data_IF_914331656136
#
_entry.id   IF_914331656136
#
_cell.length_a   1.000
_cell.length_b   1.000
_cell.length_c   1.000
_cell.angle_alpha   90.00
_cell.angle_beta   90.00
_cell.angle_gamma   90.00
#
_symmetry.space_group_name_H-M   'P 1'
#
loop_
_entity.id
_entity.type
_entity.pdbx_description
1 polymer ?
#
# COMPACT_ATOMS: atom_id res chain seq x y z
N UNK A 1 -2.52 -15.68 2.48
CA UNK A 1 -1.86 -17.65 1.98
C UNK A 1 -0.50 -18.06 3.22
N UNK A 2 -0.30 -19.27 2.59
CA UNK A 2 0.98 -19.31 3.32
C UNK A 2 1.75 -19.65 1.97
N UNK A 3 2.87 -19.55 1.99
CA UNK A 3 3.59 -20.37 0.52
C UNK A 3 4.40 -21.81 1.23
N UNK A 4 4.18 -22.77 0.42
CA UNK A 4 4.11 -24.17 0.60
C UNK A 4 5.27 -25.01 -0.27
N UNK A 5 5.35 -24.16 -1.38
CA UNK A 5 6.81 -24.67 -2.63
C UNK A 5 7.26 -23.96 -3.13
N UNK A 6 7.67 -24.21 -3.94
CA UNK A 6 8.62 -22.84 -4.76
C UNK A 6 7.76 -22.32 -5.86
N UNK A 7 6.49 -23.30 -6.08
CA UNK A 7 5.85 -22.79 -8.19
C UNK A 7 4.80 -21.82 -7.17
N UNK A 8 4.44 -21.47 -5.66
CA UNK A 8 3.80 -20.77 -5.71
C UNK A 8 4.32 -19.47 -5.00
N UNK A 9 5.78 -19.13 -4.57
CA UNK A 9 6.51 -18.88 -4.54
C UNK A 9 6.84 -17.84 -5.68
N UNK A 10 7.02 -18.85 -7.10
CA UNK A 10 7.31 -18.18 -8.22
C UNK A 10 6.38 -17.29 -9.13
N UNK A 11 4.87 -17.71 -8.61
CA UNK A 11 3.86 -17.48 -9.65
C UNK A 11 3.46 -15.84 -8.47
N UNK A 12 3.50 -16.03 -7.15
CA UNK A 12 3.74 -14.59 -6.88
C UNK A 12 4.94 -13.46 -6.75
N UNK A 13 6.08 -13.77 -7.39
CA UNK A 13 7.39 -13.59 -7.87
C UNK A 13 6.32 -12.52 -9.06
N UNK A 14 6.17 -13.45 -9.98
CA UNK A 14 5.37 -12.41 -11.57
C UNK A 14 4.33 -11.76 -11.15
N UNK A 15 3.26 -12.26 -10.55
CA UNK A 15 2.18 -10.79 -10.27
C UNK A 15 3.13 -9.63 -9.30
N UNK A 16 3.49 -9.54 -8.66
CA UNK A 16 4.17 -9.18 -8.07
C UNK A 16 5.10 -7.90 -8.86
N UNK A 17 6.08 -8.87 -9.81
CA UNK A 17 6.89 -7.73 -10.45
C UNK A 17 5.76 -6.53 -11.53
N UNK A 18 4.95 -7.83 -12.18
CA UNK A 18 3.88 -6.87 -12.91
C UNK A 18 3.32 -5.62 -12.36
N UNK A 19 2.79 -5.70 -11.08
CA UNK A 19 1.74 -4.78 -10.43
C UNK A 19 2.98 -3.71 -9.76
N UNK A 20 3.97 -3.79 -9.25
CA UNK A 20 5.63 -2.94 -9.86
C UNK A 20 6.02 -2.25 -10.50
N UNK A 21 5.89 -2.85 -11.25
CA UNK A 21 5.82 -2.47 -12.99
C UNK A 21 4.90 -1.06 -13.48
N UNK A 22 3.69 -1.55 -12.97
CA UNK A 22 2.47 -0.44 -13.17
C UNK A 22 3.24 0.06 -11.97
N UNK A 23 2.77 -0.18 -11.08
CA UNK A 23 3.55 0.87 -10.04
C UNK A 23 4.52 2.26 -10.67
N UNK A 24 5.10 2.11 -10.75
CA UNK A 24 6.89 2.60 -10.97
C UNK A 24 6.65 3.48 -11.92
N UNK A 25 6.06 2.90 -13.81
CA UNK A 25 5.57 3.54 -14.34
C UNK A 25 4.63 4.11 -14.69
N UNK A 26 3.27 4.23 -13.83
CA UNK A 26 2.21 5.49 -13.34
C UNK A 26 3.30 6.26 -12.60
N UNK A 27 4.31 6.16 -11.55
CA UNK A 27 4.59 7.14 -10.50
C UNK A 27 5.40 7.78 -11.28
N UNK A 28 6.36 7.07 -12.65
CA UNK A 28 6.94 7.68 -13.81
C UNK A 28 6.48 8.70 -14.76
N UNK A 29 5.04 8.37 -14.97
CA UNK A 29 4.33 9.69 -15.63
C UNK A 29 3.83 10.62 -14.68
N UNK A 30 3.17 10.62 -13.45
CA UNK A 30 2.92 11.39 -12.72
C UNK A 30 3.94 12.75 -12.27
N UNK A 31 2.89 13.64 -13.81
CA UNK A 31 3.68 14.94 -13.46
C UNK A 31 2.07 16.04 -13.58
N UNK A 32 2.43 17.58 -13.59
CA UNK A 32 1.50 18.01 -13.53
C UNK A 32 0.95 18.41 -14.85
N UNK A 33 -0.32 18.91 -14.62
CA UNK A 33 -1.24 18.41 -15.65
C UNK A 33 -1.63 16.99 -16.24
N UNK A 34 -1.30 15.75 -16.13
CA UNK A 34 -1.98 14.64 -15.76
C UNK A 34 -3.15 14.19 -15.21
N UNK A 35 -4.55 13.92 -15.29
CA UNK A 35 -5.29 13.77 -14.69
C UNK A 35 -5.21 12.05 -14.39
N UNK A 36 -5.74 11.86 -13.08
CA UNK A 36 -5.51 10.71 -12.30
C UNK A 36 -6.21 9.39 -12.99
N UNK A 37 -7.32 9.80 -14.07
CA UNK A 37 -7.92 8.55 -15.27
C UNK A 37 -6.80 8.87 -16.39
N UNK A 38 -6.06 9.57 -16.82
CA UNK A 38 -5.24 9.19 -17.71
C UNK A 38 -3.95 8.36 -17.35
N UNK A 39 -3.68 8.07 -15.77
CA UNK A 39 -3.07 7.49 -15.58
C UNK A 39 -3.48 5.85 -15.32
N UNK A 40 -5.07 5.53 -14.37
CA UNK A 40 -5.77 4.45 -14.63
C UNK A 40 -5.68 3.86 -15.55
N UNK A 41 -6.20 4.57 -16.81
CA UNK A 41 -6.52 4.04 -18.20
C UNK A 41 -5.08 3.60 -19.14
N UNK A 42 -3.74 3.82 -18.31
CA UNK A 42 -2.81 3.60 -18.63
C UNK A 42 -2.00 2.10 -18.02
N UNK A 43 -3.04 2.07 -17.14
CA UNK A 43 -2.76 0.95 -15.88
C UNK A 43 -3.32 -0.36 -16.49
N UNK A 44 -4.48 -0.03 -16.86
CA UNK A 44 -5.23 -0.79 -17.46
C UNK A 44 -5.23 -1.54 -18.82
N UNK A 45 -4.46 -0.54 -19.72
CA UNK A 45 -3.55 -1.19 -20.81
C UNK A 45 -2.24 -2.09 -20.38
N UNK A 46 -1.47 -1.65 -19.07
CA UNK A 46 -0.21 -2.45 -18.94
C UNK A 46 -1.15 -3.77 -18.32
N UNK A 47 -2.21 -4.06 -17.39
CA UNK A 47 -3.15 -4.77 -16.94
C UNK A 47 -3.33 -6.00 -17.98
N UNK A 48 -3.89 -5.74 -19.14
CA UNK A 48 -4.39 -6.14 -20.69
C UNK A 48 -2.44 -7.06 -21.13
N UNK A 49 -1.74 -6.11 -21.44
CA UNK A 49 -0.52 -6.83 -21.91
C UNK A 49 0.44 -7.65 -20.98
N UNK A 50 0.31 -7.70 -19.59
CA UNK A 50 0.52 -8.49 -19.15
C UNK A 50 0.03 -9.71 -19.05
N UNK A 51 -1.12 -9.88 -19.24
CA UNK A 51 -2.43 -10.79 -18.88
C UNK A 51 -2.65 -11.33 -17.47
N UNK A 52 -2.81 -9.80 -17.18
CA UNK A 52 -3.16 -9.97 -15.42
C UNK A 52 -4.29 -9.51 -15.13
N UNK A 53 -4.93 -9.45 -14.52
CA UNK A 53 -6.09 -8.80 -14.02
C UNK A 53 -6.08 -7.64 -12.52
N UNK A 54 -6.70 -6.39 -13.08
CA UNK A 54 -6.40 -5.32 -12.03
C UNK A 54 -7.60 -6.20 -10.50
N UNK A 55 -6.79 -5.59 -9.60
CA UNK A 55 -7.75 -5.89 -8.02
C UNK A 55 -8.58 -5.42 -7.90
N UNK A 56 -8.72 -3.94 -8.12
CA UNK A 56 -10.23 -3.11 -8.37
C UNK A 56 -11.26 -3.72 -8.88
N UNK A 57 -10.42 -3.83 -9.75
CA UNK A 57 -11.84 -4.72 -11.32
C UNK A 57 -12.20 -5.81 -11.14
N UNK A 58 -11.31 -6.68 -10.54
CA UNK A 58 -11.31 -8.56 -10.46
C UNK A 58 -12.11 -8.73 -9.91
N UNK A 59 -12.16 -8.27 -8.22
CA UNK A 59 -12.74 -8.58 -6.82
C UNK A 59 -13.85 -7.68 -6.84
N UNK A 60 -13.97 -6.46 -7.20
CA UNK A 60 -14.86 -5.58 -6.51
C UNK A 60 -15.64 -4.95 -7.80
N UNK A 61 -16.54 -3.96 -7.33
CA UNK A 61 -17.44 -3.35 -8.09
C UNK A 61 -16.62 -2.19 -7.97
N UNK A 62 -14.76 -1.29 -8.10
CA UNK A 62 -14.25 -0.59 -8.05
C UNK A 62 -14.14 0.59 -9.05
N UNK A 63 -14.91 1.58 -9.35
CA UNK A 63 -14.44 2.59 -11.03
C UNK A 63 -13.43 3.04 -11.37
N UNK A 64 -12.48 1.98 -11.59
CA UNK A 64 -10.89 1.97 -11.91
C UNK A 64 -9.74 0.84 -12.22
N UNK A 65 -8.85 0.61 -12.56
CA UNK A 65 -8.34 -0.42 -12.60
C UNK A 65 -7.22 -0.26 -11.20
N UNK A 66 -6.88 0.84 -10.70
CA UNK A 66 -5.83 1.33 -9.94
C UNK A 66 -6.77 2.11 -8.57
N UNK A 67 -6.09 2.50 -7.54
CA UNK A 67 -6.26 3.48 -6.44
C UNK A 67 -5.47 4.96 -6.94
N UNK A 68 -6.00 5.66 -6.65
CA UNK A 68 -4.96 7.17 -6.68
C UNK A 68 -5.67 8.24 -6.11
N UNK A 69 -4.95 8.64 -4.82
CA UNK A 69 -5.23 9.38 -3.62
C UNK A 69 -4.60 10.57 -3.99
N UNK A 70 -5.20 11.78 -3.72
CA UNK A 70 -4.67 12.85 -3.92
C UNK A 70 -4.68 13.82 -2.70
N UNK A 71 -3.67 14.38 -2.20
CA UNK A 71 -3.81 14.92 -0.86
C UNK A 71 -4.50 14.52 -0.04
N UNK A 72 -6.05 15.04 0.13
CA UNK A 72 -6.76 14.87 1.20
C UNK A 72 -7.14 13.25 1.03
N UNK A 73 -7.34 13.07 -0.27
CA UNK A 73 -7.12 11.26 -0.26
C UNK A 73 -6.59 10.11 0.66
N UNK A 74 -6.70 9.46 1.43
CA UNK A 74 -5.58 8.71 2.14
C UNK A 74 -5.19 7.33 1.61
N UNK A 75 -6.41 6.46 0.74
CA UNK A 75 -6.66 5.28 -0.08
C UNK A 75 -7.91 5.68 -0.67
N UNK A 76 -7.94 4.67 -1.74
CA UNK A 76 -8.77 4.09 -2.56
C UNK A 76 -9.36 5.49 -3.41
N UNK A 77 -9.15 6.64 -3.47
CA UNK A 77 -9.13 7.27 -4.66
C UNK A 77 -9.50 7.09 -6.12
N UNK A 78 -10.81 7.43 -6.45
CA UNK A 78 -11.31 6.88 -7.83
C UNK A 78 -10.81 7.86 -8.70
N UNK A 79 -10.17 6.91 -10.01
CA UNK A 79 -9.55 7.47 -10.90
C UNK A 79 -10.66 8.60 -12.24
N UNK A 80 -10.12 10.05 -12.15
CA UNK A 80 -11.18 10.35 -12.65
C UNK A 80 -10.57 12.03 -13.43
N UNK A 81 -11.64 12.94 -13.33
CA UNK A 81 -10.62 14.20 -13.93
C UNK A 81 -9.37 15.01 -13.10
N UNK A 82 -10.00 14.59 -12.21
CA UNK A 82 -8.97 15.60 -11.07
C UNK A 82 -7.41 15.46 -12.06
N UNK A 83 -7.22 16.65 -12.11
CA UNK A 83 -5.66 16.94 -12.77
C UNK A 83 -4.64 17.21 -11.40
N UNK A 84 -3.53 16.37 -11.44
CA UNK A 84 -2.56 16.63 -11.03
C UNK A 84 -1.47 17.68 -11.03
N UNK A 85 -1.21 18.19 -9.44
CA UNK A 85 -0.44 19.61 -9.98
C UNK A 85 0.81 19.80 -9.56
N UNK A 86 1.65 21.01 -9.17
CA UNK A 86 2.95 20.89 -8.94
C UNK A 86 2.85 20.98 -7.20
N UNK A 87 3.54 20.44 -6.75
CA UNK A 87 3.27 19.89 -5.14
C UNK A 87 2.52 19.01 -4.11
N UNK A 88 1.44 18.37 -4.58
CA UNK A 88 0.79 17.61 -4.78
C UNK A 88 1.13 16.85 -4.21
N UNK A 89 0.85 15.79 -2.83
CA UNK A 89 1.26 14.67 -2.39
C UNK A 89 0.21 13.45 -3.45
N UNK A 90 0.39 12.79 -3.74
CA UNK A 90 -0.20 11.31 -4.51
C UNK A 90 0.01 9.94 -4.14
N UNK A 91 -0.54 9.19 -3.82
CA UNK A 91 -0.52 8.11 -3.67
C UNK A 91 -1.28 7.15 -4.42
N UNK A 92 -0.02 6.59 -5.02
CA UNK A 92 -0.23 5.06 -6.43
C UNK A 92 -0.56 3.94 -5.95
N UNK A 93 -1.92 3.41 -5.99
CA UNK A 93 -1.84 1.85 -5.14
C UNK A 93 -2.11 0.99 -6.29
N UNK A 94 -1.58 -0.13 -6.48
CA UNK A 94 -1.75 -1.03 -7.61
C UNK A 94 -2.00 -2.98 -6.81
N UNK A 95 -2.90 -3.10 -6.99
CA UNK A 95 -3.34 -4.80 -6.79
C UNK A 95 -3.90 -5.38 -7.97
N UNK A 96 -3.46 -6.74 -8.30
CA UNK A 96 -3.45 -7.60 -9.59
C UNK A 96 -3.71 -8.69 -9.05
N UNK A 97 -4.18 -9.75 -9.94
CA UNK A 97 -4.15 -11.20 -10.01
C UNK A 97 -3.35 -11.19 -11.08
N UNK A 98 -2.55 -12.74 -11.12
CA UNK A 98 -2.18 -13.59 -12.35
C UNK A 98 -2.21 -15.55 -12.17
N UNK A 99 -3.13 -16.20 -12.39
CA UNK A 99 -2.87 -17.31 -12.25
C UNK A 99 -3.73 -18.09 -11.15
N UNK A 100 -4.69 -17.17 -10.50
CA UNK A 100 -5.06 -17.48 -9.30
C UNK A 100 -4.18 -16.70 -8.33
N UNK A 101 -3.69 -16.10 -8.07
CA UNK A 101 -2.53 -15.31 -7.03
C UNK A 101 -2.65 -13.97 -6.98
N UNK A 102 -2.33 -13.49 -5.92
CA UNK A 102 -2.77 -11.67 -6.15
C UNK A 102 -1.61 -11.02 -5.35
N UNK A 103 -0.99 -10.07 -5.49
CA UNK A 103 0.09 -9.30 -4.70
C UNK A 103 -0.62 -7.78 -5.42
N UNK A 104 -0.08 -7.10 -4.01
CA UNK A 104 -0.61 -5.40 -3.64
C UNK A 104 0.70 -4.69 -3.14
N UNK A 105 0.38 -3.24 -3.80
CA UNK A 105 1.82 -2.40 -3.70
C UNK A 105 1.20 -1.23 -3.99
N UNK A 106 1.73 0.17 -2.95
CA UNK A 106 1.32 1.32 -2.97
C UNK A 106 2.55 2.23 -2.33
N UNK A 107 2.54 3.08 -3.10
CA UNK A 107 3.61 4.37 -3.24
C UNK A 107 3.37 6.18 -2.93
N UNK A 108 3.17 6.50 -1.99
CA UNK A 108 3.33 8.12 -1.53
C UNK A 108 4.36 8.89 -2.26
N UNK A 109 3.75 9.49 -3.17
CA UNK A 109 5.18 10.65 -3.95
C UNK A 109 4.71 11.88 -4.06
N UNK A 110 5.45 13.35 -4.17
CA UNK A 110 5.05 14.20 -3.91
C UNK A 110 5.56 15.08 -5.50
N UNK A 111 4.66 15.76 -5.88
CA UNK A 111 4.82 15.80 -7.52
C UNK A 111 5.97 16.98 -7.91
N UNK A 112 6.90 16.85 -8.32
CA UNK A 112 7.71 18.00 -8.52
C UNK A 112 7.95 18.67 -7.41
N UNK A 113 8.19 20.67 -8.04
CA UNK A 113 9.11 20.93 -5.77
C UNK A 113 7.68 21.15 -5.26
N UNK A 114 7.96 20.26 -4.10
CA UNK A 114 6.93 21.07 -2.47
C UNK A 114 7.41 21.44 -1.47
N UNK A 115 6.81 21.00 -0.80
CA UNK A 115 7.06 21.64 1.12
C UNK A 115 7.77 20.73 1.57
N UNK A 116 8.62 20.89 1.98
CA UNK A 116 9.64 19.84 2.60
C UNK A 116 9.29 19.17 3.41
N UNK A 117 8.18 19.50 4.39
CA UNK A 117 7.51 18.53 5.44
C UNK A 117 7.17 17.44 4.56
N UNK A 118 6.24 17.66 3.16
CA UNK A 118 5.37 16.77 2.47
C UNK A 118 6.78 15.30 2.05
N UNK A 119 7.67 16.26 1.49
CA UNK A 119 9.08 14.91 1.31
C UNK A 119 9.36 14.59 2.36
N UNK A 120 9.50 15.04 3.52
CA UNK A 120 9.99 14.17 5.10
C UNK A 120 8.59 13.01 5.47
N UNK A 121 7.57 13.62 4.86
CA UNK A 121 6.32 12.60 5.21
C UNK A 121 6.59 11.47 3.95
N UNK A 122 6.35 11.51 3.16
CA UNK A 122 7.43 10.08 2.57
C UNK A 122 8.63 9.12 3.01
N UNK A 123 9.14 10.18 3.19
CA UNK A 123 10.95 9.89 3.76
C UNK A 123 10.26 8.73 5.00
N UNK A 124 9.57 9.39 5.77
CA UNK A 124 9.30 8.84 7.42
C UNK A 124 8.12 7.64 6.89
N UNK A 125 7.19 7.65 6.35
CA UNK A 125 6.44 6.30 5.48
C UNK A 125 7.22 5.44 5.32
N UNK A 126 8.26 5.59 4.60
CA UNK A 126 9.30 4.55 3.95
C UNK A 126 10.34 4.26 4.89
N UNK A 127 10.53 5.31 5.42
CA UNK A 127 11.47 4.37 6.88
C UNK A 127 10.65 3.34 7.90
N UNK A 128 9.40 4.31 8.39
CA UNK A 128 8.37 3.27 9.18
C UNK A 128 8.27 2.01 8.49
N UNK A 129 8.04 1.79 6.70
CA UNK A 129 7.90 0.45 6.58
C UNK A 129 9.53 -0.48 6.58
N UNK A 130 10.54 0.50 6.22
CA UNK A 130 11.82 -0.21 6.47
C UNK A 130 12.06 -0.67 7.98
N UNK A 131 11.72 -0.09 9.02
CA UNK A 131 11.85 -0.56 10.54
C UNK A 131 10.80 -1.47 10.49
N UNK A 132 9.42 -1.17 10.46
CA UNK A 132 8.18 -2.74 10.53
C UNK A 132 9.15 -3.77 9.79
N UNK A 133 9.51 -3.90 8.30
CA UNK A 133 10.02 -4.91 7.69
C UNK A 133 11.00 -5.76 8.63
N UNK A 134 12.11 -5.19 9.29
CA UNK A 134 13.03 -5.71 10.46
C UNK A 134 12.32 -6.47 11.46
N UNK A 135 11.03 -6.50 11.74
CA UNK A 135 10.44 -7.24 12.43
C UNK A 135 9.63 -8.36 12.21
N UNK A 136 9.17 -8.35 10.25
CA UNK A 136 8.90 -9.41 9.78
C UNK A 136 9.72 -10.19 9.67
N UNK A 137 9.24 -11.73 10.68
CA UNK A 137 9.89 -12.80 10.80
C UNK A 137 9.37 -13.66 11.87
N UNK A 138 9.31 -14.61 10.86
CA UNK A 138 8.53 -16.36 11.51
C UNK A 138 8.87 -16.42 13.10
N UNK A 139 7.60 -16.35 13.51
CA UNK A 139 7.68 -16.59 15.23
C UNK A 139 7.61 -15.18 15.77
N UNK A 140 8.05 -14.14 15.21
CA UNK A 140 7.87 -12.82 15.97
C UNK A 140 6.09 -12.28 16.15
N UNK A 141 5.92 -11.43 16.84
CA UNK A 141 4.37 -11.24 17.37
C UNK A 141 4.03 -10.24 16.39
N UNK A 142 2.74 -10.39 15.22
CA UNK A 142 2.25 -9.35 14.66
C UNK A 142 2.69 -8.15 15.14
N UNK A 143 1.55 -7.66 16.40
CA UNK A 143 1.88 -5.98 16.94
C UNK A 143 2.76 -5.70 17.10
N UNK A 144 4.37 -6.51 17.27
CA UNK A 144 5.58 -5.52 16.96
C UNK A 144 5.66 -4.95 15.67
N UNK A 145 4.89 -4.75 14.84
CA UNK A 145 5.02 -4.15 12.93
C UNK A 145 4.67 -3.38 13.52
N UNK A 146 3.12 -2.69 14.04
CA UNK A 146 2.48 -1.68 14.71
C UNK A 146 3.25 -1.11 15.45
N UNK A 147 4.20 -1.58 16.31
CA UNK A 147 4.61 -1.08 17.58
C UNK A 147 5.53 0.02 17.05
N UNK A 148 6.72 -0.63 15.90
CA UNK A 148 7.92 0.12 15.61
C UNK A 148 7.27 1.25 14.57
N UNK A 149 6.53 1.06 14.03
CA UNK A 149 5.23 1.70 12.79
C UNK A 149 4.76 3.12 13.90
N UNK A 150 4.59 3.08 14.69
CA UNK A 150 4.19 3.82 15.73
C UNK A 150 4.95 4.84 16.60
N UNK A 151 6.17 4.10 16.73
CA UNK A 151 7.15 4.39 17.26
C UNK A 151 8.26 5.64 16.43
N UNK A 152 8.16 5.10 15.06
CA UNK A 152 8.78 5.70 14.02
C UNK A 152 8.35 6.73 13.62
N UNK A 153 6.72 7.12 13.08
CA UNK A 153 6.22 8.21 13.19
C UNK A 153 6.50 9.55 14.10
N UNK A 154 5.88 8.73 15.46
CA UNK A 154 5.96 9.46 16.32
C UNK A 154 7.64 10.62 16.92
N UNK A 155 8.78 9.63 16.95
CA UNK A 155 10.04 10.17 16.74
C UNK A 155 10.06 11.17 15.47
N UNK A 156 9.93 11.23 14.42
CA UNK A 156 9.55 12.18 13.20
C UNK A 156 8.10 13.37 13.28
N UNK A 157 7.71 13.43 14.39
CA UNK A 157 6.54 14.47 14.79
C UNK A 157 5.57 14.40 13.77
N UNK A 158 5.13 12.66 13.81
CA UNK A 158 4.27 12.33 12.84
C UNK A 158 3.21 11.58 13.60
N UNK A 159 1.87 10.97 13.22
CA UNK A 159 1.10 10.20 13.55
C UNK A 159 1.04 8.52 12.94
N UNK A 160 -0.31 8.51 13.15
CA UNK A 160 -0.67 6.57 11.95
C UNK A 160 -1.68 7.12 12.29
N UNK A 161 -2.25 6.41 11.13
CA UNK A 161 -3.69 5.90 10.82
C UNK A 161 -4.10 4.34 11.64
N UNK A 162 -5.36 4.89 12.35
CA UNK A 162 -5.28 3.66 13.20
C UNK A 162 -6.93 2.19 12.77
N UNK A 163 -7.27 2.80 11.55
CA UNK A 163 -8.37 2.50 11.38
C UNK A 163 -8.03 1.87 9.68
N UNK A 164 -7.38 2.16 9.06
CA UNK A 164 -6.63 1.47 7.94
C UNK A 164 -5.21 0.91 7.91
N UNK A 165 -5.15 -0.41 7.01
CA UNK A 165 -4.03 -1.66 7.83
C UNK A 165 -3.90 -2.32 7.25
N UNK A 166 -2.68 -2.86 7.33
CA UNK A 166 -2.53 -4.11 5.74
C UNK A 166 -3.17 -5.30 6.43
N UNK A 167 -2.81 -6.57 5.40
CA UNK A 167 -3.57 -7.87 5.57
C UNK A 167 -2.92 -8.47 5.07
N UNK A 168 -3.34 -9.82 5.33
CA UNK A 168 -3.12 -11.09 4.79
C UNK A 168 -3.58 -11.07 2.70
N UNK A 169 -2.98 -11.45 2.25
CA UNK A 169 -2.70 -11.52 0.46
C UNK A 169 -2.49 -12.87 0.15
N UNK A 170 -2.95 -13.26 -1.03
CA UNK A 170 -2.14 -13.93 -2.30
C UNK A 170 -3.19 -15.14 -2.54
N UNK A 171 -4.11 -15.65 -2.56
CA UNK A 171 -4.49 -15.99 -3.52
C UNK A 171 -6.30 -15.15 -3.40
N UNK A 172 -6.66 -14.47 -2.50
CA UNK A 172 -7.35 -13.44 -2.79
C UNK A 172 -6.33 -12.13 -2.29
N UNK A 173 -7.22 -10.91 -2.64
CA UNK A 173 -6.60 -9.34 -2.80
C UNK A 173 -6.95 -9.35 -0.91
N UNK A 174 -8.07 -9.52 -0.22
CA UNK A 174 -7.76 -9.77 1.11
C UNK A 174 -7.77 -11.24 1.90
N UNK A 175 -6.87 -11.44 2.68
CA UNK A 175 -7.00 -12.88 3.43
C UNK A 175 -6.77 -12.43 5.00
N UNK A 176 -6.81 -13.41 5.56
CA UNK A 176 -6.06 -13.35 7.05
C UNK A 176 -4.36 -13.07 7.27
N UNK A 177 -4.02 -12.39 7.86
CA UNK A 177 -4.38 -11.69 9.01
C UNK A 177 -5.34 -10.78 8.51
N UNK A 178 -6.58 -10.23 9.35
CA UNK A 178 -7.52 -9.56 8.62
C UNK A 178 -7.15 -8.07 8.63
N UNK A 179 -5.87 -7.97 9.53
CA UNK A 179 -5.22 -6.60 10.16
C UNK A 179 -3.76 -6.89 10.05
N UNK A 180 -2.57 -5.79 9.64
CA UNK A 180 -1.53 -5.53 10.22
C UNK A 180 -1.32 -4.01 10.52
N UNK A 181 -1.47 -3.49 12.04
CA UNK A 181 -2.13 -2.66 12.49
C UNK A 181 -0.53 -1.55 12.60
N UNK A 182 -0.81 -0.33 12.17
CA UNK A 182 0.01 0.88 12.35
C UNK A 182 0.65 1.57 13.85
N UNK A 183 -0.04 0.25 14.65
CA UNK A 183 0.43 1.23 15.82
C UNK A 183 0.54 -0.58 17.36
N UNK A 184 0.84 -0.04 18.49
CA UNK A 184 0.93 -1.32 18.97
C UNK A 184 -0.02 -2.03 19.60
N UNK A 185 -0.47 -2.79 19.53
CA UNK A 185 -1.65 -3.07 20.18
C UNK A 185 -1.31 -4.87 21.24
N UNK A 186 -1.17 -4.50 22.81
CA UNK A 186 -0.76 -5.48 23.53
C UNK A 186 -1.00 -6.63 23.54
N UNK A 187 -3.14 -7.04 23.36
CA UNK A 187 -3.71 -8.24 23.21
C UNK A 187 -3.37 -8.88 22.22
N UNK A 188 -2.84 -8.58 20.94
CA UNK A 188 -2.52 -9.04 19.54
C UNK A 188 -1.16 -9.99 19.93
N UNK A 189 -1.23 -11.25 20.35
CA UNK A 189 -0.48 -12.50 20.53
C UNK A 189 -0.21 -13.01 18.93
N UNK A 190 -1.01 -12.57 18.19
CA UNK A 190 -0.83 -13.43 16.82
C UNK A 190 0.79 -13.83 16.65
N UNK A 191 1.12 -14.89 15.81
CA UNK A 191 2.40 -14.89 15.26
C UNK A 191 2.36 -14.82 14.14
N UNK A 192 3.16 -14.09 13.42
CA UNK A 192 4.16 -14.41 12.09
C UNK A 192 4.04 -15.76 11.80
N UNK A 193 4.06 -16.78 10.38
CA UNK A 193 4.10 -17.89 10.07
C UNK A 193 5.27 -18.09 9.53
N UNK A 194 6.03 -18.94 9.20
CA UNK A 194 6.77 -19.12 7.66
C UNK A 194 6.11 -19.59 6.62
N UNK A 195 6.75 -18.42 5.57
CA UNK A 195 5.72 -18.27 4.23
C UNK A 195 4.68 -17.65 4.12
N UNK A 196 4.12 -17.08 5.44
CA UNK A 196 2.73 -15.96 5.15
C UNK A 196 2.88 -15.05 4.09
N UNK A 197 2.12 -14.62 3.46
CA UNK A 197 1.92 -13.56 2.83
C UNK A 197 1.10 -12.02 3.00
N UNK A 198 1.63 -11.38 3.06
CA UNK A 198 1.01 -9.85 3.92
C UNK A 198 1.43 -9.02 2.80
N UNK A 199 0.33 -8.12 3.02
CA UNK A 199 0.33 -6.62 2.26
C UNK A 199 0.69 -5.91 3.73
N UNK A 200 1.65 -4.61 3.85
CA UNK A 200 2.03 -4.50 4.76
C UNK A 200 2.41 -2.77 4.25
N UNK A 201 1.68 -2.34 4.89
CA UNK A 201 0.84 -1.04 4.32
C UNK A 201 0.99 0.36 5.71
N UNK A 202 2.19 0.75 6.29
CA UNK A 202 1.69 1.81 7.08
C UNK A 202 1.42 3.08 6.55
N UNK A 203 0.32 3.59 7.12
CA UNK A 203 0.25 4.94 6.54
C UNK A 203 0.30 6.07 8.06
N UNK A 204 1.21 6.80 7.50
CA UNK A 204 1.92 8.12 8.69
C UNK A 204 1.41 9.46 7.83
N UNK A 205 0.86 10.02 9.17
CA UNK A 205 0.05 11.11 8.82
C UNK A 205 0.29 12.38 10.12
N UNK A 206 0.15 13.19 8.71
CA UNK A 206 0.37 14.92 9.45
C UNK A 206 -0.27 15.09 10.93
N UNK A 207 -1.53 14.22 10.93
CA UNK A 207 -1.95 14.65 12.45
C UNK A 207 -3.09 13.77 12.55
N UNK A 208 -3.82 13.42 11.88
CA UNK A 208 -4.98 12.34 11.99
C UNK A 208 -4.91 11.12 12.18
N UNK A 209 -5.78 10.40 13.22
CA UNK A 209 -5.35 9.18 13.05
C UNK A 209 -6.68 7.83 13.21
N UNK A 210 -7.10 8.56 12.20
CA UNK A 210 -8.38 8.18 11.23
C UNK A 210 -8.63 8.64 10.41
N UNK A 211 -9.20 7.83 9.59
CA UNK A 211 -10.22 7.86 8.21
C UNK A 211 -11.41 7.66 8.36
N UNK A 212 -12.17 8.78 7.32
CA UNK A 212 -13.97 8.21 7.26
C UNK A 212 -13.69 8.14 5.53
N UNK A 213 -14.86 7.31 5.49
CA UNK A 213 -14.97 6.71 3.92
C UNK A 213 -16.26 8.23 3.39
N UNK A 214 -16.02 8.31 2.28
CA UNK A 214 -17.29 9.55 1.55
C UNK A 214 -17.76 8.79 0.81
N UNK A 215 -18.87 9.64 0.08
CA UNK A 215 -20.75 9.17 0.16
C UNK A 215 -20.07 8.45 -1.35
N UNK A 216 -19.04 8.63 -2.06
CA UNK A 216 -18.77 7.72 -3.38
C UNK A 216 -18.72 6.31 -2.96
N UNK A 217 -18.61 5.59 -1.75
CA UNK A 217 -18.08 4.21 -1.13
C UNK A 217 -17.02 4.03 -1.36
N UNK A 218 -15.91 4.46 -1.84
CA UNK A 218 -14.59 4.10 -1.98
C UNK A 218 -13.42 4.50 -1.09
N UNK A 219 -13.77 6.63 -1.40
CA UNK A 219 -12.60 6.89 -1.19
C UNK A 219 -12.46 7.00 0.61
N UNK A 220 -11.16 7.03 1.04
CA UNK A 220 -11.05 7.25 2.45
C UNK A 220 -10.01 8.91 2.48
N UNK A 221 -10.65 9.40 3.65
CA UNK A 221 -9.96 10.96 4.13
C UNK A 221 -9.94 10.82 5.51
N UNK A 222 -9.35 11.88 5.81
CA UNK A 222 -9.03 12.77 6.53
C UNK A 222 -9.96 13.61 7.09
N UNK A 223 -10.70 13.70 8.38
CA UNK A 223 -11.35 14.46 8.48
C UNK A 223 -11.30 15.93 8.70
N UNK A 224 -9.97 15.81 9.17
CA UNK A 224 -9.17 17.54 9.52
C UNK A 224 -8.44 17.99 8.46
N UNK A 225 -7.92 17.34 7.02
CA UNK A 225 -7.47 17.65 6.01
C UNK A 225 -6.23 17.07 6.60
N UNK A 226 -5.48 16.26 7.39
CA UNK A 226 -4.16 16.21 7.43
C UNK A 226 -4.07 15.33 5.99
N UNK A 227 -2.96 15.41 5.72
CA UNK A 227 -1.89 14.52 4.48
C UNK A 227 -1.92 13.37 5.34
N UNK A 228 -1.73 12.38 4.13
CA UNK A 228 -1.25 10.78 4.90
C UNK A 228 -0.53 10.47 3.66
N UNK A 229 0.70 9.65 4.02
CA UNK A 229 2.04 9.25 3.31
C UNK A 229 1.94 7.48 3.44
N UNK A 230 1.92 6.70 2.50
CA UNK A 230 1.75 5.31 2.28
C UNK A 230 2.91 4.11 1.73
N UNK A 231 3.53 3.81 2.21
CA UNK A 231 4.15 2.90 1.25
C UNK A 231 4.27 1.25 1.88
N UNK A 232 3.86 0.63 0.47
CA UNK A 232 3.53 -0.41 0.50
C UNK A 232 3.99 -1.67 -0.35
N UNK A 233 4.24 -3.07 0.46
CA UNK A 233 4.43 -3.97 0.05
C UNK A 233 3.90 -5.43 0.30
N UNK A 234 4.12 -6.12 -0.89
CA UNK A 234 3.38 -7.63 -0.15
C UNK A 234 4.99 -8.33 -0.25
N UNK A 235 4.93 -9.07 1.30
CA UNK A 235 5.71 -9.49 1.91
C UNK A 235 5.32 -10.93 1.81
N UNK A 236 6.95 -12.02 1.74
CA UNK A 236 6.62 -13.48 1.93
C UNK A 236 7.53 -13.50 3.48
N UNK A 237 7.31 -13.82 4.72
CA UNK A 237 8.08 -14.04 6.06
C UNK A 237 8.52 -15.05 5.76
N UNK A 238 9.96 -15.25 6.22
CA UNK A 238 10.57 -16.45 6.24
C UNK A 238 11.13 -16.29 7.46
N UNK A 239 12.14 -16.95 8.29
CA UNK A 239 12.84 -17.70 9.47
C UNK A 239 14.07 -15.84 9.48
N UNK A 240 14.60 -16.24 7.84
CA UNK A 240 15.34 -15.03 7.79
C UNK A 240 15.12 -13.53 7.49
N UNK A 241 15.43 -13.12 6.43
CA UNK A 241 14.85 -11.85 5.69
C UNK A 241 13.67 -12.12 4.81
N UNK A 242 12.93 -11.29 5.31
CA UNK A 242 11.68 -11.63 4.51
C UNK A 242 12.12 -11.30 3.05
N UNK A 243 10.76 -11.86 2.01
CA UNK A 243 11.35 -11.43 0.82
C UNK A 243 10.09 -10.81 0.27
N UNK A 244 10.41 -9.62 -0.23
CA UNK A 244 9.66 -8.18 -0.80
C UNK A 244 9.24 -8.67 -2.18
N UNK A 245 7.98 -9.27 -2.40
CA UNK A 245 7.42 -9.55 -3.81
C UNK A 245 7.33 -8.61 -4.70
N UNK A 246 7.27 -7.29 -4.30
CA UNK A 246 6.49 -6.10 -5.15
C UNK A 246 7.79 -5.20 -5.25
N UNK A 247 9.37 -5.37 -5.54
CA UNK A 247 10.35 -4.76 -6.00
C UNK A 247 10.29 -4.61 -7.49
#
# INVERSE_FOLDING_TARGET
MIVKNEDELLALKEIGKIVASIRDELIARTKPGVTTKELDDYAGELFEKYGAISGPKGEYDFPGYTCISVNEEVAHGIPGSRVIKEGDLVNIDVSGSKNGYFADTGLSIVVGNSDQKLIELCETAQKAFEEGLKKIKAGSKLSMIGKVVNRTANEHGYTVIKNLTGHGIGRSLHEKPDHILNYFEPWDSQLLREGMVIAFEPFISTGAEHVIELDDGWTFVTPDKSLVAQCEHTIVVTKGEPIIITL
#
